data_IF_124460277396
#
_entry.id   IF_124460277396
#
_cell.length_a   1.000
_cell.length_b   1.000
_cell.length_c   1.000
_cell.angle_alpha   90.00
_cell.angle_beta   90.00
_cell.angle_gamma   90.00
#
_symmetry.space_group_name_H-M   'P 1'
#
loop_
_entity.id
_entity.type
_entity.pdbx_description
1 polymer ?
#
# COMPACT_ATOMS: atom_id res chain seq x y z
N UNK A 1 -8.87 25.37 -9.38
CA UNK A 1 -7.85 25.74 -9.80
C UNK A 1 -7.36 24.31 -10.67
N UNK A 2 -7.69 24.53 -11.86
CA UNK A 2 -7.99 23.05 -12.76
C UNK A 2 -6.35 22.58 -12.68
N UNK A 3 -6.14 21.14 -12.08
CA UNK A 3 -4.97 20.75 -12.46
C UNK A 3 -4.49 20.44 -14.16
N UNK A 4 -3.70 21.34 -14.27
CA UNK A 4 -3.10 21.53 -16.32
C UNK A 4 -3.57 20.47 -16.93
N UNK A 5 -3.72 20.43 -18.68
CA UNK A 5 -3.75 19.70 -19.13
C UNK A 5 -3.27 18.40 -19.28
N UNK A 6 -3.56 17.35 -18.29
CA UNK A 6 -3.41 16.15 -18.64
C UNK A 6 -3.67 15.53 -17.08
N UNK A 7 -4.95 15.67 -16.66
CA UNK A 7 -5.27 14.83 -15.31
C UNK A 7 -4.47 13.34 -15.47
N UNK A 8 -4.10 12.78 -14.45
CA UNK A 8 -3.74 11.03 -14.03
C UNK A 8 -4.85 10.70 -14.42
N UNK A 9 -4.71 9.93 -15.30
CA UNK A 9 -5.91 8.86 -16.33
C UNK A 9 -5.75 7.33 -14.90
N UNK A 10 -7.59 7.37 -14.58
CA UNK A 10 -7.93 6.43 -13.42
C UNK A 10 -7.59 5.03 -14.20
N UNK A 11 -6.31 4.62 -13.22
CA UNK A 11 -6.52 3.09 -14.05
C UNK A 11 -6.90 1.88 -13.20
N UNK A 12 -7.91 1.33 -12.88
CA UNK A 12 -8.90 0.63 -12.34
C UNK A 12 -8.77 -0.79 -12.33
N UNK A 13 -7.76 -1.67 -13.31
CA UNK A 13 -7.57 -2.93 -13.44
C UNK A 13 -6.33 -2.95 -13.86
N UNK A 14 -5.40 -2.15 -13.51
CA UNK A 14 -3.88 -2.25 -13.60
C UNK A 14 -3.39 -3.14 -12.08
N UNK A 15 -4.07 -2.81 -11.03
CA UNK A 15 -3.76 -3.62 -10.17
C UNK A 15 -4.76 -4.33 -9.15
N UNK A 16 -4.59 -5.92 -9.55
CA UNK A 16 -5.76 -6.42 -8.64
C UNK A 16 -5.51 -7.30 -7.04
N UNK A 17 -6.07 -7.12 -6.35
CA UNK A 17 -5.73 -7.33 -4.87
C UNK A 17 -6.49 -9.19 -5.28
N UNK A 18 -5.52 -10.39 -4.82
CA UNK A 18 -6.24 -11.60 -5.40
C UNK A 18 -5.74 -12.52 -3.58
N UNK A 19 -5.50 -11.64 -2.65
CA UNK A 19 -5.21 -12.79 -1.76
C UNK A 19 -6.14 -11.41 -0.70
N UNK A 20 -6.80 -11.57 0.39
CA UNK A 20 -7.02 -11.18 1.44
C UNK A 20 -5.79 -11.70 2.67
N UNK A 21 -5.32 -10.46 2.42
CA UNK A 21 -4.21 -10.33 3.71
C UNK A 21 -4.75 -10.60 5.36
N UNK A 22 -4.56 -11.75 6.27
CA UNK A 22 -5.12 -11.72 7.10
C UNK A 22 -5.40 -10.50 8.33
N UNK A 23 -6.71 -10.01 8.79
CA UNK A 23 -6.27 -8.87 9.99
C UNK A 23 -5.16 -9.38 10.60
N UNK A 24 -4.32 -8.15 10.89
CA UNK A 24 -2.67 -8.45 11.78
C UNK A 24 -2.96 -7.93 13.25
N UNK A 25 -4.34 -8.66 13.58
CA UNK A 25 -4.06 -8.85 15.09
C UNK A 25 -2.85 -10.33 15.96
N UNK A 26 -2.36 -11.24 14.93
CA UNK A 26 -1.58 -12.12 15.65
C UNK A 26 -0.62 -12.76 15.01
N UNK A 27 0.23 -11.51 14.10
CA UNK A 27 2.05 -12.44 13.96
C UNK A 27 2.66 -11.40 14.17
N UNK A 28 4.40 -11.28 14.96
CA UNK A 28 4.73 -10.50 14.70
C UNK A 28 5.93 -9.87 13.54
N UNK A 29 6.45 -8.54 13.75
CA UNK A 29 6.51 -7.70 12.47
C UNK A 29 8.15 -8.32 12.31
N UNK A 30 8.35 -9.10 12.43
CA UNK A 30 9.32 -10.06 11.25
C UNK A 30 8.76 -10.90 9.95
N UNK A 31 7.92 -11.24 10.72
CA UNK A 31 6.85 -12.12 9.45
C UNK A 31 5.72 -11.66 8.53
N UNK A 32 5.66 -10.67 9.18
CA UNK A 32 4.85 -9.44 8.19
C UNK A 32 5.44 -9.20 6.91
N UNK A 33 7.01 -9.24 7.17
CA UNK A 33 7.50 -9.04 6.00
C UNK A 33 8.15 -9.87 4.59
N UNK A 34 7.36 -11.53 4.99
CA UNK A 34 7.74 -12.35 4.32
C UNK A 34 6.28 -12.97 3.37
N UNK A 35 5.42 -12.32 3.77
CA UNK A 35 4.15 -13.20 3.20
C UNK A 35 3.53 -12.17 2.11
N UNK A 36 4.17 -10.98 2.16
CA UNK A 36 3.16 -10.29 1.02
C UNK A 36 3.21 -10.69 -0.57
N UNK A 37 4.22 -11.46 -1.17
CA UNK A 37 4.72 -11.41 -2.75
C UNK A 37 3.48 -11.98 -3.26
N UNK A 38 2.78 -12.46 -3.31
CA UNK A 38 1.13 -12.75 -3.81
C UNK A 38 0.10 -12.24 -3.44
N UNK A 39 0.34 -11.26 -2.78
CA UNK A 39 -1.40 -10.73 -2.02
C UNK A 39 -1.87 -9.59 -3.34
N UNK A 40 -1.12 -9.21 -4.39
CA UNK A 40 -1.22 -8.00 -5.70
C UNK A 40 -0.44 -9.07 -7.19
N UNK A 41 -2.18 -8.45 -8.07
CA UNK A 41 -1.66 -8.84 -9.49
C UNK A 41 -1.71 -7.97 -10.66
N UNK A 42 -1.02 -7.48 -11.60
CA UNK A 42 -1.10 -6.64 -12.35
C UNK A 42 -1.30 -6.26 -13.48
N UNK A 43 -1.63 -5.44 -14.24
CA UNK A 43 -1.45 -6.08 -15.83
C UNK A 43 -0.25 -5.39 -16.45
N UNK A 44 0.25 -6.55 -17.49
CA UNK A 44 1.46 -5.73 -18.43
C UNK A 44 1.33 -4.14 -19.16
N UNK A 45 0.49 -3.85 -19.03
CA UNK A 45 0.30 -1.79 -19.33
C UNK A 45 0.68 -1.15 -18.73
N UNK A 46 0.66 -1.75 -17.11
CA UNK A 46 1.88 -0.74 -16.53
C UNK A 46 3.07 -0.58 -16.46
N UNK A 47 3.84 -0.94 -17.73
CA UNK A 47 5.34 -1.22 -18.13
C UNK A 47 5.25 0.78 -18.15
N UNK A 48 6.77 0.80 -18.09
CA UNK A 48 7.17 2.32 -17.99
C UNK A 48 6.03 3.48 -17.76
N UNK A 49 5.24 3.33 -16.75
CA UNK A 49 4.49 4.09 -16.38
C UNK A 49 4.83 4.57 -15.10
N UNK A 50 4.36 6.03 -14.70
CA UNK A 50 4.18 6.74 -13.25
C UNK A 50 3.26 6.64 -12.73
N UNK A 51 3.12 5.83 -11.75
CA UNK A 51 1.97 5.60 -10.80
C UNK A 51 1.88 5.76 -9.63
N UNK A 52 0.89 6.28 -9.40
CA UNK A 52 0.54 7.12 -8.16
C UNK A 52 -0.92 5.90 -7.33
N UNK A 53 -0.38 5.82 -6.12
CA UNK A 53 -1.56 5.08 -6.00
C UNK A 53 -2.12 5.56 -4.83
N UNK A 54 -3.71 5.56 -5.13
CA UNK A 54 -4.67 6.24 -4.34
C UNK A 54 -5.00 5.05 -2.85
N UNK A 55 -5.32 5.77 -1.68
CA UNK A 55 -5.99 4.93 -0.39
C UNK A 55 -6.81 5.99 0.47
N UNK A 56 -7.40 5.39 1.57
CA UNK A 56 -8.17 6.35 2.50
C UNK A 56 -7.25 6.62 3.20
N UNK A 57 -6.65 5.37 4.01
CA UNK A 57 -6.09 5.12 5.00
C UNK A 57 -4.97 4.21 5.14
N UNK A 58 -3.42 5.09 5.70
CA UNK A 58 -2.52 3.57 5.39
C UNK A 58 -1.98 3.64 7.16
N UNK A 59 -1.79 2.62 7.77
CA UNK A 59 -1.61 2.14 8.84
C UNK A 59 -0.08 1.55 9.41
N UNK A 60 0.15 0.66 9.15
CA UNK A 60 1.62 0.21 9.06
C UNK A 60 2.24 0.49 7.20
N UNK A 61 1.64 0.45 6.35
CA UNK A 61 2.19 1.25 4.97
C UNK A 61 2.45 -0.88 4.38
N UNK A 62 2.21 -1.78 4.79
CA UNK A 62 2.58 -2.94 4.40
C UNK A 62 2.01 -3.17 3.26
N UNK A 63 0.31 -2.54 3.39
CA UNK A 63 -0.48 -2.93 1.79
C UNK A 63 0.06 -2.13 0.62
N UNK A 64 -0.02 -1.31 0.97
CA UNK A 64 0.82 -0.15 -0.45
C UNK A 64 2.43 -0.44 -0.77
N UNK A 65 3.13 -0.89 0.14
CA UNK A 65 4.06 -1.36 -0.15
C UNK A 65 4.07 -2.27 -1.03
N UNK A 66 3.33 -3.63 -0.70
CA UNK A 66 3.39 -4.69 -1.17
C UNK A 66 2.91 -4.25 -2.91
N UNK A 67 1.76 -3.34 -3.11
CA UNK A 67 1.11 -2.63 -4.30
C UNK A 67 2.28 -2.60 -4.77
N UNK A 68 2.90 -1.40 -4.67
CA UNK A 68 3.87 -0.65 -5.17
C UNK A 68 5.40 -1.21 -5.85
N UNK A 69 5.84 -2.90 -4.89
CA UNK A 69 6.28 -3.88 -5.26
C UNK A 69 6.11 -4.41 -6.79
N UNK A 70 4.87 -5.01 -6.25
CA UNK A 70 3.88 -5.74 -7.76
C UNK A 70 4.07 -4.95 -9.09
N UNK A 71 3.81 -3.55 -8.76
CA UNK A 71 3.88 -3.24 -9.75
C UNK A 71 5.30 -1.93 -10.29
N UNK A 72 5.99 -2.34 -9.50
CA UNK A 72 7.77 -2.09 -9.91
C UNK A 72 8.29 -3.87 -10.28
N UNK A 73 8.20 -4.30 -10.31
CA UNK A 73 8.37 -5.93 -10.89
C UNK A 73 7.95 -6.36 -11.97
N UNK A 74 6.66 -5.53 -12.17
CA UNK A 74 6.36 -5.63 -13.63
C UNK A 74 6.51 -4.43 -14.54
N UNK A 75 7.27 -3.69 -14.27
CA UNK A 75 8.28 -2.54 -15.01
C UNK A 75 7.61 -1.36 -14.77
N UNK A 76 6.82 -0.65 -13.94
CA UNK A 76 6.59 0.67 -13.92
C UNK A 76 7.78 1.77 -13.48
N UNK A 77 8.03 2.62 -14.48
CA UNK A 77 9.12 3.53 -13.93
C UNK A 77 9.32 4.26 -12.92
N UNK A 78 8.11 4.37 -12.23
CA UNK A 78 8.26 4.97 -10.57
C UNK A 78 6.57 4.66 -9.54
N UNK A 79 6.45 4.43 -8.55
CA UNK A 79 5.62 4.41 -7.68
C UNK A 79 5.61 4.88 -6.83
N UNK A 80 4.50 5.59 -6.87
CA UNK A 80 4.20 6.69 -5.34
C UNK A 80 3.38 6.02 -5.05
N UNK A 81 2.79 6.43 -3.56
CA UNK A 81 1.45 6.31 -2.49
C UNK A 81 0.63 7.87 -2.06
N UNK A 82 -0.17 8.26 -2.09
CA UNK A 82 -0.93 9.24 -1.93
C UNK A 82 -2.12 8.36 -0.53
N UNK A 83 -1.92 9.26 0.51
CA UNK A 83 -3.31 8.57 1.54
C UNK A 83 -4.17 10.20 2.19
N UNK A 84 -5.13 9.76 2.72
CA UNK A 84 -5.98 10.60 3.07
C UNK A 84 -5.52 10.97 4.55
N UNK A 85 -5.37 10.03 5.39
CA UNK A 85 -4.86 9.58 6.48
C UNK A 85 -3.66 8.64 6.84
N UNK A 86 -2.76 8.82 8.27
CA UNK A 86 -1.74 7.76 8.79
C UNK A 86 -2.14 8.09 9.88
N UNK A 87 -2.80 6.15 10.30
CA UNK A 87 -2.71 6.25 11.87
C UNK A 87 -1.63 5.86 12.71
N UNK A 88 -1.37 6.93 13.66
CA UNK A 88 -0.08 7.01 14.50
C UNK A 88 -0.34 6.27 15.33
N UNK A 89 0.18 5.30 15.91
CA UNK A 89 0.86 4.50 16.71
C UNK A 89 1.18 5.45 17.93
N UNK A 90 0.06 5.36 18.95
CA UNK A 90 0.76 6.31 20.61
C UNK A 90 1.71 4.80 21.45
N UNK A 91 2.64 5.11 21.17
CA UNK A 91 3.32 4.64 21.92
C UNK A 91 3.20 4.93 23.39
N UNK A 92 2.27 4.85 23.88
CA UNK A 92 1.83 4.98 25.39
C UNK A 92 0.55 4.61 25.86
N UNK A 93 0.78 2.86 26.19
CA UNK A 93 0.65 2.46 27.68
C UNK A 93 1.14 2.80 28.85
N UNK A 94 0.79 3.85 29.49
CA UNK A 94 1.57 4.21 30.46
C UNK A 94 0.82 2.94 30.89
N UNK A 95 1.80 2.57 32.35
CA UNK A 95 1.61 1.87 33.47
C UNK A 95 0.90 2.05 34.15
N UNK A 96 -0.55 1.58 34.06
CA UNK A 96 -1.51 1.83 35.75
C UNK A 96 -0.89 0.15 36.26
N UNK A 97 0.14 0.57 37.39
CA UNK A 97 0.35 -0.61 38.60
C UNK A 97 -0.79 0.55 39.48
N UNK A 98 -2.45 -0.61 39.51
CA UNK A 98 -3.11 0.18 40.67
C UNK A 98 -2.32 -1.12 42.17
N UNK A 99 -1.95 0.21 43.17
CA UNK A 99 -1.48 -0.52 44.29
C UNK A 99 -2.57 -1.34 44.67
#
# INVERSE_FOLDING_TARGET
>A
KNLGKSAPELQTHWLRRIRATRPQTELPLAERLVNMDDAFETSLEVQNHQILLLDDVMTTGSTLNAAARCLKEAGASSVGALVLGRKMWDSFEDGFTDA
#
